data_IF_558297194266
#
_entry.id   IF_558297194266
#
_cell.length_a   1.000
_cell.length_b   1.000
_cell.length_c   1.000
_cell.angle_alpha   90.00
_cell.angle_beta   90.00
_cell.angle_gamma   90.00
#
_symmetry.space_group_name_H-M   'P 1'
#
loop_
_entity.id
_entity.type
_entity.pdbx_description
1 polymer ?
#
# COMPACT_ATOMS: atom_id res chain seq x y z
N UNK A 1 -24.51 20.10 -12.06
CA UNK A 1 -23.29 19.09 -12.53
C UNK A 1 -23.26 18.34 -11.27
N UNK A 2 -23.12 16.89 -11.28
CA UNK A 2 -23.12 16.26 -9.86
C UNK A 2 -21.70 15.44 -9.93
N UNK A 3 -21.02 16.28 -8.57
CA UNK A 3 -19.80 15.69 -8.16
C UNK A 3 -20.12 14.00 -7.69
N UNK A 4 -19.72 13.17 -7.70
CA UNK A 4 -19.37 11.97 -7.54
C UNK A 4 -18.44 11.94 -6.32
N UNK A 5 -19.03 11.90 -4.93
CA UNK A 5 -18.41 11.26 -4.01
C UNK A 5 -17.57 9.88 -4.14
N UNK A 6 -16.51 9.80 -3.53
CA UNK A 6 -15.98 8.61 -3.37
C UNK A 6 -15.25 8.60 -1.98
N UNK A 7 -15.50 7.01 -1.17
CA UNK A 7 -14.19 6.51 -0.29
C UNK A 7 -13.75 5.53 -0.71
N UNK A 8 -12.91 4.62 -0.58
CA UNK A 8 -11.97 3.74 -0.51
C UNK A 8 -10.64 3.67 0.93
N UNK A 9 -10.24 2.38 0.88
CA UNK A 9 -8.93 1.97 1.86
C UNK A 9 -8.37 1.56 0.64
N UNK A 10 -7.09 1.57 0.99
CA UNK A 10 -5.85 0.79 0.17
C UNK A 10 -4.66 0.49 1.29
N UNK A 11 -4.48 -0.60 1.12
CA UNK A 11 -3.41 -1.26 1.95
C UNK A 11 -2.08 -0.79 1.09
N UNK A 12 -0.64 -1.17 1.76
CA UNK A 12 0.42 -1.41 1.41
C UNK A 12 1.02 -0.03 0.86
N UNK A 13 0.62 1.07 1.62
CA UNK A 13 1.52 2.51 1.06
C UNK A 13 2.04 3.20 2.48
N UNK A 14 3.77 3.47 1.77
CA UNK A 14 5.24 3.33 2.76
C UNK A 14 4.46 4.70 3.60
N UNK A 15 4.86 4.31 4.76
CA UNK A 15 3.97 5.38 5.37
C UNK A 15 4.58 6.86 5.48
N UNK A 16 5.78 7.38 4.61
CA UNK A 16 6.41 8.41 4.53
C UNK A 16 5.93 8.99 3.27
N UNK A 17 5.24 8.07 2.00
CA UNK A 17 4.59 8.35 1.14
C UNK A 17 3.55 9.82 0.92
N UNK A 18 3.26 10.81 0.40
CA UNK A 18 2.55 11.84 0.00
C UNK A 18 1.18 11.45 -0.93
N UNK A 19 0.20 11.42 -0.69
CA UNK A 19 -1.17 11.61 -1.35
C UNK A 19 -0.96 13.30 -2.54
N UNK A 20 -0.90 13.39 -3.79
CA UNK A 20 -0.86 13.81 -4.67
C UNK A 20 -2.01 13.26 -5.33
N UNK A 21 -2.97 14.41 -5.39
CA UNK A 21 -4.02 14.29 -6.37
C UNK A 21 -4.27 14.97 -7.49
N UNK A 22 -4.13 14.23 -8.90
CA UNK A 22 -4.25 14.67 -10.21
C UNK A 22 -5.27 14.39 -10.93
N UNK A 23 -5.92 16.02 -11.57
CA UNK A 23 -6.90 15.63 -12.52
C UNK A 23 -7.90 16.66 -11.66
N UNK A 24 -9.33 16.31 -11.89
CA UNK A 24 -10.19 17.14 -11.52
C UNK A 24 -11.09 16.53 -10.51
N UNK A 25 -10.90 16.96 -8.92
CA UNK A 25 -11.50 16.52 -8.15
C UNK A 25 -10.94 16.76 -6.54
N UNK A 26 -11.69 16.41 -5.52
CA UNK A 26 -11.02 17.32 -4.52
C UNK A 26 -10.86 15.91 -3.63
N UNK A 27 -9.37 15.78 -2.64
CA UNK A 27 -9.62 14.83 -1.41
C UNK A 27 -9.67 15.81 -0.52
N UNK A 28 -10.73 15.19 -0.03
CA UNK A 28 -11.44 15.84 1.26
C UNK A 28 -10.66 15.38 2.63
N UNK A 29 -10.15 14.47 2.79
CA UNK A 29 -9.77 13.23 3.68
C UNK A 29 -9.02 12.72 3.85
N UNK A 30 -7.49 12.15 4.22
CA UNK A 30 -6.66 11.02 4.16
C UNK A 30 -6.45 10.86 5.45
N UNK A 31 -7.17 9.50 5.88
CA UNK A 31 -6.68 9.10 7.34
C UNK A 31 -5.45 7.81 7.05
N UNK A 32 -4.38 8.05 8.00
CA UNK A 32 -3.39 7.15 7.70
C UNK A 32 -2.77 6.31 8.95
N UNK A 33 -3.19 5.02 8.87
CA UNK A 33 -3.01 3.85 10.07
C UNK A 33 -1.85 2.98 9.49
N UNK A 34 -0.94 3.37 9.78
CA UNK A 34 0.43 2.25 9.43
C UNK A 34 1.03 2.55 7.85
N UNK A 35 0.61 1.49 7.08
CA UNK A 35 0.51 0.94 5.69
C UNK A 35 -0.99 1.44 5.08
N UNK A 36 -1.86 1.97 5.74
CA UNK A 36 -2.92 1.67 5.11
C UNK A 36 -3.54 3.09 5.26
N UNK A 37 -4.21 3.66 4.06
CA UNK A 37 -4.77 4.53 3.79
C UNK A 37 -6.39 5.01 3.36
N UNK A 38 -7.09 5.63 4.30
CA UNK A 38 -8.45 5.70 4.14
C UNK A 38 -8.55 7.04 3.18
N UNK A 39 -9.17 7.28 2.12
CA UNK A 39 -9.06 8.53 1.50
C UNK A 39 -10.90 8.74 1.09
N UNK A 40 -11.33 9.98 1.34
CA UNK A 40 -12.52 10.45 1.01
C UNK A 40 -11.71 11.71 -0.31
N UNK A 41 -12.80 11.74 -1.24
CA UNK A 41 -13.09 13.25 -1.97
C UNK A 41 -14.43 13.30 -2.49
N UNK A 42 -14.28 13.65 -3.60
CA UNK A 42 -15.55 14.21 -4.92
C UNK A 42 -14.49 14.18 -6.15
N UNK A 43 -15.10 13.41 -7.08
CA UNK A 43 -14.77 13.34 -8.57
C UNK A 43 -15.25 14.77 -9.03
N UNK A 44 -14.80 15.15 -9.91
CA UNK A 44 -15.10 16.37 -10.79
C UNK A 44 -15.87 15.98 -12.47
N UNK A 45 -15.60 16.43 -13.31
CA UNK A 45 -15.73 16.30 -14.37
C UNK A 45 -15.56 15.41 -15.49
N UNK A 46 -13.49 15.38 -15.39
CA UNK A 46 -12.56 14.29 -15.24
C UNK A 46 -12.35 13.79 -14.46
N UNK A 47 -11.21 12.36 -14.72
CA UNK A 47 -10.98 11.35 -13.92
C UNK A 47 -10.10 12.38 -13.24
N UNK A 48 -9.59 11.58 -11.77
CA UNK A 48 -8.58 12.12 -10.76
C UNK A 48 -7.85 10.89 -10.48
N UNK A 49 -6.61 11.18 -10.74
CA UNK A 49 -5.86 10.12 -10.05
C UNK A 49 -5.10 10.51 -8.99
N UNK A 50 -5.02 9.78 -8.09
CA UNK A 50 -4.34 9.19 -6.79
C UNK A 50 -3.14 9.11 -6.93
N UNK A 51 -2.21 9.76 -6.53
CA UNK A 51 -0.41 8.97 -6.79
C UNK A 51 0.41 9.32 -4.98
N UNK A 52 0.68 8.12 -4.75
CA UNK A 52 1.23 8.38 -3.22
C UNK A 52 3.03 8.10 -4.26
N UNK A 53 3.10 9.29 -3.38
CA UNK A 53 4.62 9.42 -4.00
C UNK A 53 5.91 9.35 -2.75
N UNK A 54 6.52 8.43 -2.92
CA UNK A 54 7.05 8.38 -2.25
C UNK A 54 8.83 9.68 -1.88
N UNK A 55 9.24 9.62 -0.18
CA UNK A 55 10.20 11.17 -0.77
C UNK A 55 11.57 10.73 -1.58
N UNK A 56 11.55 11.67 -2.35
CA UNK A 56 13.17 11.31 -3.30
C UNK A 56 13.87 10.98 -1.87
N UNK A 57 14.67 10.20 -1.85
CA UNK A 57 15.88 10.15 -1.05
C UNK A 57 17.03 9.40 -2.07
N UNK A 58 18.30 9.75 -1.81
CA UNK A 58 19.55 9.34 -2.46
C UNK A 58 19.88 7.98 -1.98
N UNK A 59 19.92 7.07 -1.01
CA UNK A 59 19.40 6.09 -0.89
C UNK A 59 18.31 5.54 -0.44
N UNK A 60 17.51 4.17 -0.96
CA UNK A 60 16.98 3.34 -0.48
C UNK A 60 17.24 2.09 0.29
N UNK A 61 17.13 1.10 1.63
CA UNK A 61 17.32 0.12 1.94
C UNK A 61 15.90 -0.73 1.60
N UNK A 62 16.51 -1.63 1.31
CA UNK A 62 15.02 -3.19 0.79
C UNK A 62 15.87 -4.26 1.51
N UNK A 63 15.65 -4.80 2.34
CA UNK A 63 15.55 -5.96 2.94
C UNK A 63 14.89 -7.21 1.44
N UNK A 64 15.22 -8.67 1.41
CA UNK A 64 15.05 -9.40 1.04
C UNK A 64 14.51 -10.62 1.92
N UNK A 65 13.62 -11.33 1.35
CA UNK A 65 13.64 -12.26 2.16
C UNK A 65 13.01 -13.16 1.26
N UNK A 66 13.69 -14.72 1.14
CA UNK A 66 12.66 -15.92 -0.09
C UNK A 66 12.49 -16.86 0.85
N UNK A 67 11.54 -17.93 0.91
CA UNK A 67 11.29 -19.49 1.31
C UNK A 67 10.82 -19.24 2.53
N UNK A 68 10.44 -18.33 3.11
CA UNK A 68 10.27 -18.56 5.23
C UNK A 68 9.17 -18.91 5.33
N UNK A 69 7.99 -19.33 4.69
CA UNK A 69 6.94 -20.55 4.83
C UNK A 69 5.92 -19.42 5.86
N UNK A 70 5.91 -18.18 6.06
CA UNK A 70 5.11 -17.12 6.72
C UNK A 70 5.00 -17.50 8.13
N UNK A 71 5.85 -18.49 8.82
CA UNK A 71 5.48 -18.17 10.24
C UNK A 71 6.53 -17.87 11.46
N UNK A 72 7.59 -17.80 11.59
CA UNK A 72 8.36 -17.15 12.88
C UNK A 72 9.16 -16.31 12.04
N UNK A 73 9.81 -17.12 10.71
CA UNK A 73 10.74 -16.63 9.99
C UNK A 73 10.60 -15.46 9.41
N UNK A 74 8.82 -15.37 8.89
CA UNK A 74 8.75 -14.17 8.57
C UNK A 74 8.40 -12.78 9.73
N UNK A 75 8.23 -13.27 10.58
CA UNK A 75 8.11 -12.21 11.40
C UNK A 75 9.46 -11.79 12.25
N UNK A 76 10.23 -12.78 12.35
CA UNK A 76 11.57 -12.25 12.62
C UNK A 76 12.52 -11.19 11.65
N UNK A 77 12.01 -11.76 10.15
CA UNK A 77 12.49 -10.54 9.60
C UNK A 77 12.02 -9.84 9.20
N UNK A 78 10.75 -9.53 9.16
CA UNK A 78 9.95 -8.25 9.64
C UNK A 78 10.45 -7.66 10.82
N UNK A 79 10.91 -8.17 11.47
CA UNK A 79 11.41 -7.23 13.09
C UNK A 79 12.66 -6.67 12.61
N UNK A 80 13.81 -7.31 12.22
CA UNK A 80 14.81 -7.63 11.74
C UNK A 80 15.05 -5.89 10.56
N UNK A 81 14.40 -6.26 9.35
CA UNK A 81 14.33 -4.98 8.61
C UNK A 81 13.86 -3.97 9.33
N UNK A 82 12.98 -3.73 10.12
CA UNK A 82 12.28 -2.71 10.77
C UNK A 82 13.83 -1.94 11.74
N UNK A 83 14.47 -2.63 12.72
CA UNK A 83 16.25 -2.42 13.23
C UNK A 83 16.51 -1.93 12.10
N UNK A 84 16.99 -2.37 10.87
CA UNK A 84 18.32 -2.14 10.02
C UNK A 84 17.73 -0.71 9.41
N UNK A 85 16.85 -0.54 9.54
CA UNK A 85 16.00 0.87 8.48
C UNK A 85 15.88 0.46 7.07
N UNK A 86 15.03 -0.60 6.80
CA UNK A 86 14.52 -0.89 5.76
C UNK A 86 13.32 -0.25 5.26
N UNK A 87 13.30 0.31 4.01
CA UNK A 87 11.78 1.18 3.66
C UNK A 87 11.76 0.14 2.98
N UNK A 88 11.58 -0.77 2.21
CA UNK A 88 10.61 -1.70 1.60
C UNK A 88 11.55 -3.14 2.10
N UNK A 89 10.38 -4.22 2.00
CA UNK A 89 10.63 -5.95 1.77
C UNK A 89 10.44 -6.44 0.52
N UNK A 90 11.00 -6.28 0.04
CA UNK A 90 11.14 -7.51 -1.12
C UNK A 90 11.04 -8.74 -0.82
N UNK A 91 9.63 -9.72 -1.06
CA UNK A 91 9.50 -10.97 -1.09
C UNK A 91 9.81 -11.75 -2.09
N UNK A 92 10.69 -12.41 -2.13
CA UNK A 92 11.12 -13.07 -3.19
C UNK A 92 11.05 -14.81 -3.05
N UNK A 93 9.93 -14.97 -3.54
CA UNK A 93 9.35 -16.95 -3.55
C UNK A 93 7.99 -17.31 -3.10
N UNK A 94 7.78 -17.99 -3.75
CA UNK A 94 6.22 -18.38 -3.85
C UNK A 94 5.68 -18.64 -2.21
N UNK A 95 4.37 -17.65 -2.52
CA UNK A 95 3.40 -18.17 -1.24
C UNK A 95 2.65 -19.00 -1.94
N UNK A 96 3.28 -20.56 -1.23
CA UNK A 96 3.21 -21.91 -1.45
C UNK A 96 2.78 -21.85 0.26
N UNK A 97 1.57 -21.18 0.71
CA UNK A 97 0.77 -21.29 1.70
C UNK A 97 -0.12 -22.62 1.67
N UNK A 98 0.00 -23.62 2.80
CA UNK A 98 -1.11 -24.49 2.34
C UNK A 98 -2.68 -23.84 2.93
N UNK A 99 -3.24 -24.61 2.91
CA UNK A 99 -4.85 -24.18 3.28
C UNK A 99 -4.65 -24.11 4.84
N UNK A 100 -4.61 -23.06 5.05
CA UNK A 100 -4.74 -22.54 6.47
C UNK A 100 -3.73 -21.54 6.54
N UNK A 101 -2.64 -21.37 5.89
CA UNK A 101 -1.56 -20.40 5.96
C UNK A 101 -1.70 -18.93 5.39
N UNK A 102 -2.40 -18.82 4.92
CA UNK A 102 -2.95 -17.30 4.16
C UNK A 102 -3.84 -16.47 5.52
N UNK A 103 -4.07 -17.18 6.80
CA UNK A 103 -4.86 -16.38 7.57
C UNK A 103 -3.85 -16.29 8.55
N UNK A 104 -2.63 -16.71 8.52
CA UNK A 104 -1.89 -16.21 9.55
C UNK A 104 -0.65 -14.92 9.24
N UNK A 105 -0.05 -14.88 7.87
CA UNK A 105 0.48 -13.22 7.83
C UNK A 105 -0.57 -12.30 8.34
N UNK A 106 -1.66 -12.20 7.71
CA UNK A 106 -3.13 -11.08 8.35
C UNK A 106 -2.70 -10.96 9.77
N UNK A 107 -2.79 -11.65 10.62
CA UNK A 107 -2.42 -11.01 12.28
C UNK A 107 -1.29 -10.32 12.51
N UNK A 108 0.04 -10.74 11.42
CA UNK A 108 1.64 -10.27 11.84
C UNK A 108 1.96 -8.84 10.84
N UNK A 109 1.24 -8.81 10.05
CA UNK A 109 1.89 -7.54 8.82
C UNK A 109 0.53 -6.38 9.76
N UNK A 110 1.12 -6.17 11.44
CA UNK A 110 0.95 -4.91 11.83
C UNK A 110 1.68 -4.01 11.80
N UNK A 111 3.03 -4.13 11.38
CA UNK A 111 4.37 -3.50 11.12
C UNK A 111 4.61 -2.39 9.63
N UNK A 112 5.05 -1.84 9.94
CA UNK A 112 4.94 -0.15 8.99
C UNK A 112 5.37 -0.62 7.63
N UNK A 113 6.39 -2.04 7.44
CA UNK A 113 6.99 -2.21 6.23
C UNK A 113 6.48 -2.44 4.88
N UNK A 114 6.44 -1.57 3.73
CA UNK A 114 5.82 -1.59 2.31
C UNK A 114 6.28 -3.07 1.99
N UNK A 115 5.42 -4.25 1.47
CA UNK A 115 5.53 -5.39 1.08
C UNK A 115 5.50 -4.72 -0.32
N UNK A 116 6.97 -4.84 -1.49
CA UNK A 116 6.83 -5.00 -2.78
C UNK A 116 6.74 -6.44 -3.18
N UNK A 117 5.77 -7.06 -3.77
CA UNK A 117 6.20 -8.32 -4.69
C UNK A 117 5.95 -8.15 -6.09
N UNK A 118 6.70 -8.67 -6.76
CA UNK A 118 7.06 -8.11 -7.93
C UNK A 118 5.73 -8.05 -8.97
N UNK A 119 5.04 -6.91 -9.85
CA UNK A 119 5.07 -5.18 -9.33
C UNK A 119 4.66 -4.78 -9.04
N UNK A 120 4.28 -3.53 -8.30
CA UNK A 120 3.56 -2.54 -7.85
C UNK A 120 4.38 -1.07 -8.00
N UNK A 121 3.71 -0.26 -9.11
CA UNK A 121 3.64 0.85 -8.91
C UNK A 121 1.99 0.98 -9.07
N UNK A 122 1.40 1.46 -7.41
CA UNK A 122 0.15 1.23 -7.80
C UNK A 122 -0.59 2.79 -7.91
N UNK A 123 -0.84 2.60 -9.30
CA UNK A 123 -2.05 4.10 -9.77
C UNK A 123 -3.20 3.52 -9.43
N UNK A 124 -4.34 3.96 -9.09
CA UNK A 124 -5.48 4.11 -8.74
C UNK A 124 -5.95 5.17 -9.92
N UNK A 125 -7.00 5.12 -10.90
CA UNK A 125 -7.70 5.54 -11.83
C UNK A 125 -9.20 5.39 -11.40
N UNK A 126 -10.10 6.57 -10.64
CA UNK A 126 -11.15 6.44 -10.29
C UNK A 126 -12.38 7.12 -11.24
N UNK A 127 -13.10 5.56 -12.54
CA UNK A 127 -13.46 6.27 -13.00
C UNK A 127 -15.37 6.63 -12.57
N UNK A 128 -15.68 7.47 -13.60
CA UNK A 128 -17.36 7.12 -13.49
C UNK A 128 -17.81 6.51 -13.68
N UNK A 129 -18.68 5.76 -12.59
CA UNK A 129 -19.65 5.19 -13.21
C UNK A 129 -20.82 5.50 -13.74
N UNK A 130 -21.23 4.65 -14.55
CA UNK A 130 -22.74 4.92 -15.39
C UNK A 130 -23.42 4.69 -15.03
N UNK A 131 -24.45 5.61 -13.84
CA UNK A 131 -26.00 5.41 -13.25
C UNK A 131 -26.74 4.94 -14.75
N UNK A 132 -27.63 3.60 -14.24
CA UNK A 132 -28.11 2.79 -15.35
C UNK A 132 -29.47 3.44 -14.91
#
# INVERSE_FOLDING_TARGET
MGSGEFEFQINNIHPQATLQPVGDGIVVDENRNGLSRRVRGTLGSSPLALEWRFPNAKNYRFAAIGDTGGDEELRWVLARSEQLGASFLLHLGDFNYQAGDYDRPRLRLTKPLSLLTSPSATTITVPRGKRT
#
